data_IF_057431927883
#
_entry.id   IF_057431927883
#
_cell.length_a   1.000
_cell.length_b   1.000
_cell.length_c   1.000
_cell.angle_alpha   90.00
_cell.angle_beta   90.00
_cell.angle_gamma   90.00
#
_symmetry.space_group_name_H-M   'P 1'
#
loop_
_entity.id
_entity.type
_entity.pdbx_description
1 polymer ?
#
# COMPACT_ATOMS: atom_id res chain seq x y z
N UNK A 1 -1.71 12.14 -7.31
CA UNK A 1 -2.54 11.51 -7.02
C UNK A 1 -2.10 10.51 -5.86
N UNK A 2 -2.94 9.94 -4.87
CA UNK A 2 -2.26 8.79 -3.94
C UNK A 2 -2.31 7.56 -4.44
N UNK A 3 -1.93 6.27 -4.51
CA UNK A 3 -2.51 5.03 -4.40
C UNK A 3 -2.03 3.86 -3.62
N UNK A 4 -3.38 3.72 -2.87
CA UNK A 4 -2.91 2.77 -1.73
C UNK A 4 -3.15 1.12 -2.14
N UNK A 5 -2.03 0.21 -1.93
CA UNK A 5 -2.16 -1.22 -2.12
C UNK A 5 -2.16 -1.80 -0.96
N UNK A 6 -2.98 -2.72 -0.57
CA UNK A 6 -2.90 -3.69 -0.13
C UNK A 6 -2.26 -4.69 0.06
N UNK A 7 -1.10 -5.26 1.18
CA UNK A 7 -0.12 -5.67 1.20
C UNK A 7 -0.25 -7.21 2.68
N UNK A 8 0.24 -8.23 2.14
CA UNK A 8 0.67 -9.51 3.24
C UNK A 8 2.07 -8.81 4.15
N UNK A 9 3.06 -8.64 3.03
CA UNK A 9 4.04 -8.67 3.15
C UNK A 9 4.84 -7.14 2.03
N UNK A 10 6.10 -6.95 2.61
CA UNK A 10 6.32 -6.02 1.50
C UNK A 10 6.77 -6.08 -0.25
N UNK A 11 6.77 -7.54 -0.20
CA UNK A 11 6.82 -8.48 -1.26
C UNK A 11 5.73 -9.45 -2.28
N UNK A 12 4.27 -8.47 -0.88
CA UNK A 12 3.10 -9.76 -1.88
C UNK A 12 2.00 -8.59 -1.55
N UNK A 13 1.18 -8.31 -2.60
CA UNK A 13 -0.07 -7.93 -2.29
C UNK A 13 -0.73 -8.44 -1.63
N UNK A 14 -1.65 -8.86 -0.87
CA UNK A 14 -3.31 -9.05 -0.39
C UNK A 14 -4.59 -9.12 -1.48
N UNK A 15 -4.59 -10.23 -1.26
CA UNK A 15 -5.84 -10.56 -2.18
C UNK A 15 -7.17 -9.89 -1.66
N UNK A 16 -7.04 -9.89 -0.03
CA UNK A 16 -8.27 -8.73 0.58
C UNK A 16 -7.79 -7.79 1.08
N UNK A 17 -8.40 -6.93 1.02
CA UNK A 17 -8.13 -5.17 1.60
C UNK A 17 -8.19 -5.66 3.02
N UNK A 18 -9.33 -5.94 3.58
CA UNK A 18 -9.61 -6.14 5.07
C UNK A 18 -8.37 -7.00 6.07
N UNK A 19 -7.90 -8.04 5.20
CA UNK A 19 -6.81 -8.84 5.46
C UNK A 19 -5.60 -8.47 5.46
N UNK A 20 -5.48 -6.97 4.95
CA UNK A 20 -4.00 -6.62 4.85
C UNK A 20 -3.15 -6.48 6.03
N UNK A 21 -1.79 -6.66 6.23
CA UNK A 21 -1.04 -6.35 7.13
C UNK A 21 -0.30 -4.87 7.44
N UNK A 22 -0.48 -4.84 5.89
CA UNK A 22 0.00 -2.76 5.50
C UNK A 22 -0.47 -2.74 4.32
N UNK A 23 -0.14 -1.33 4.40
CA UNK A 23 -0.41 -0.24 3.12
C UNK A 23 0.37 0.08 2.22
N UNK A 24 1.03 -0.04 1.23
CA UNK A 24 2.04 0.56 0.29
C UNK A 24 1.37 1.80 0.06
N UNK A 25 1.71 2.77 -0.02
CA UNK A 25 1.03 4.49 -0.15
C UNK A 25 1.95 4.81 -1.56
N UNK A 26 2.10 5.20 -2.51
CA UNK A 26 2.32 5.36 -3.66
C UNK A 26 2.16 6.87 -3.86
N UNK A 27 2.98 7.85 -3.97
CA UNK A 27 2.73 8.97 -4.41
C UNK A 27 2.92 9.29 -6.22
N UNK A 28 2.10 9.35 -6.41
CA UNK A 28 2.35 9.38 -8.44
C UNK A 28 1.72 10.74 -8.65
N UNK A 29 2.68 11.52 -9.44
CA UNK A 29 2.98 12.75 -10.24
C UNK A 29 3.20 12.52 -11.76
N UNK A 30 1.95 13.49 -12.36
CA UNK A 30 2.74 12.81 -13.80
C UNK A 30 3.51 11.83 -14.49
N UNK A 31 2.53 10.59 -14.15
CA UNK A 31 2.85 9.14 -14.25
C UNK A 31 3.81 8.64 -13.84
N UNK A 32 4.60 9.36 -13.05
CA UNK A 32 6.16 9.09 -12.04
C UNK A 32 5.58 9.07 -10.76
N UNK A 33 6.47 7.88 -9.90
CA UNK A 33 6.28 7.61 -8.75
C UNK A 33 7.17 8.55 -7.72
N UNK A 34 6.66 9.10 -7.07
CA UNK A 34 7.43 10.35 -6.43
C UNK A 34 8.06 10.29 -5.06
N UNK A 35 7.43 9.50 -4.48
CA UNK A 35 6.96 8.42 -3.09
C UNK A 35 6.58 7.13 -2.68
N UNK A 36 7.24 6.41 -2.02
CA UNK A 36 6.76 5.05 -1.46
C UNK A 36 6.78 4.78 -0.27
N UNK A 37 5.70 4.95 0.35
CA UNK A 37 5.48 4.43 1.93
C UNK A 37 4.55 3.55 2.48
N UNK A 38 5.12 2.64 3.52
CA UNK A 38 3.92 1.23 3.77
C UNK A 38 3.84 2.03 5.79
N UNK A 39 2.54 1.67 5.63
CA UNK A 39 1.90 1.66 6.86
C UNK A 39 1.19 0.39 7.03
N UNK A 40 1.15 0.41 8.64
CA UNK A 40 0.55 -0.94 9.09
C UNK A 40 -0.55 -1.06 9.32
N UNK A 41 -1.46 -1.76 8.97
CA UNK A 41 -2.70 -2.19 8.85
C UNK A 41 -3.76 -2.22 9.90
N UNK A 42 -4.53 -1.28 10.58
CA UNK A 42 -5.01 -1.33 11.82
C UNK A 42 -5.31 -2.77 12.05
N UNK A 43 -4.84 -2.92 13.92
CA UNK A 43 -5.76 -4.26 14.50
C UNK A 43 -7.16 -4.28 14.22
N UNK A 44 -7.48 -5.47 14.25
CA UNK A 44 -8.67 -5.84 13.98
C UNK A 44 -9.31 -5.40 15.42
#
# INVERSE_FOLDING_TARGET
MKIAMPMISEEQISDHFGHSKMFLIAEVNEDEIQDLKYYDAPEH
#
